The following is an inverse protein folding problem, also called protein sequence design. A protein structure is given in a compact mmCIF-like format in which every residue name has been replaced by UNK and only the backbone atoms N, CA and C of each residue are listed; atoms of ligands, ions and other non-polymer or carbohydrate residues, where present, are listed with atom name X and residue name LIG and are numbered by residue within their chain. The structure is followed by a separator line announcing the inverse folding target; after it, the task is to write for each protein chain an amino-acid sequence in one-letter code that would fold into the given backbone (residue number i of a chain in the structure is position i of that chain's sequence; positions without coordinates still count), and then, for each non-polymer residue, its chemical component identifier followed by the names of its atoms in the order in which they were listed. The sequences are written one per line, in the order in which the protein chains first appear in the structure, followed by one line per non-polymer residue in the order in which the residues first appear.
data_IF_020733257047
#
_entry.id   IF_020733257047
#
_cell.length_a   1.000
_cell.length_b   1.000
_cell.length_c   1.000
_cell.angle_alpha   90.00
_cell.angle_beta   90.00
_cell.angle_gamma   90.00
#
_symmetry.space_group_name_H-M   'P 1'
#
loop_
_entity.id
_entity.type
_entity.pdbx_description
1 polymer ?
#
# COMPACT_ATOMS: atom_id res chain seq x y z
N UNK A 1 14.93 25.27 -4.26
CA UNK A 1 14.92 23.79 -4.65
C UNK A 1 15.64 23.01 -3.86
N UNK A 2 15.52 22.05 -2.62
CA UNK A 2 16.69 21.28 -2.55
C UNK A 2 17.16 20.04 -3.39
N UNK A 3 17.96 20.45 -4.28
CA UNK A 3 18.21 19.16 -5.54
C UNK A 3 19.01 17.73 -4.62
N UNK A 4 20.09 18.53 -3.80
CA UNK A 4 20.28 17.25 -3.40
C UNK A 4 19.32 16.34 -2.31
N UNK A 5 18.67 16.99 -1.73
CA UNK A 5 17.65 16.21 -0.96
C UNK A 5 16.36 15.33 -1.58
N UNK A 6 16.44 15.94 -2.70
CA UNK A 6 15.18 15.10 -3.89
C UNK A 6 16.20 13.87 -4.30
N UNK A 7 17.72 14.47 -4.74
CA UNK A 7 18.58 13.07 -5.39
C UNK A 7 18.07 11.87 -4.68
N UNK A 8 18.84 12.03 -3.02
CA UNK A 8 18.92 11.55 -1.76
C UNK A 8 17.74 10.32 -1.51
N UNK A 9 16.94 11.03 -1.39
CA UNK A 9 15.09 10.36 -1.34
C UNK A 9 14.53 9.60 -2.23
N UNK A 10 15.15 9.74 -3.86
CA UNK A 10 14.85 8.99 -5.02
C UNK A 10 15.94 7.78 -5.02
N UNK A 11 17.57 8.10 -4.80
CA UNK A 11 18.48 7.22 -4.34
C UNK A 11 17.67 5.82 -3.19
N UNK A 12 16.87 6.35 -2.60
CA UNK A 12 16.56 5.51 -1.22
C UNK A 12 14.99 4.78 -1.67
N UNK A 13 14.35 5.22 -2.35
CA UNK A 13 13.20 4.68 -3.19
C UNK A 13 13.50 3.87 -4.09
N UNK A 14 14.63 4.22 -4.74
CA UNK A 14 15.65 2.63 -5.88
C UNK A 14 15.69 1.71 -5.12
N UNK A 15 16.32 2.05 -3.94
CA UNK A 15 17.01 0.89 -3.17
C UNK A 15 15.82 0.14 -2.62
N UNK A 16 14.77 1.02 -2.42
CA UNK A 16 13.70 -0.08 -1.75
C UNK A 16 12.59 -0.96 -2.58
N UNK A 17 12.58 -0.32 -3.74
CA UNK A 17 12.11 -0.66 -5.21
C UNK A 17 11.80 -2.22 -4.91
N UNK A 18 12.46 -3.49 -4.71
CA UNK A 18 12.25 -4.89 -5.24
C UNK A 18 11.58 -5.38 -4.02
N UNK A 19 11.41 -4.45 -2.75
CA UNK A 19 10.84 -4.72 -1.23
C UNK A 19 8.89 -4.68 -1.82
N UNK A 20 9.08 -3.05 -2.11
CA UNK A 20 7.70 -2.61 -2.46
C UNK A 20 6.75 -2.87 -3.86
N UNK A 21 7.46 -3.81 -4.24
CA UNK A 21 6.77 -4.46 -5.87
C UNK A 21 6.83 -5.50 -5.42
N UNK A 22 7.66 -5.86 -4.40
CA UNK A 22 7.14 -7.73 -3.82
C UNK A 22 5.42 -7.32 -3.10
N UNK A 23 5.62 -6.33 -2.26
CA UNK A 23 4.65 -5.93 -1.20
C UNK A 23 3.43 -5.70 -2.16
N UNK A 24 3.37 -4.52 -3.69
CA UNK A 24 2.41 -4.69 -4.22
C UNK A 24 1.89 -6.06 -5.06
N UNK A 25 2.29 -6.61 -5.31
CA UNK A 25 2.43 -7.98 -6.03
C UNK A 25 1.70 -8.94 -5.09
N UNK A 26 2.14 -8.95 -3.38
CA UNK A 26 1.25 -9.79 -2.91
C UNK A 26 -0.52 -9.16 -2.58
N UNK A 27 -0.28 -7.76 -2.54
CA UNK A 27 -2.03 -7.06 -2.72
C UNK A 27 -2.60 -7.24 -3.84
N UNK A 28 -1.73 -6.76 -5.09
CA UNK A 28 -2.47 -7.93 -6.47
C UNK A 28 -3.21 -8.82 -6.43
N UNK A 29 -2.49 -9.87 -5.91
CA UNK A 29 -3.13 -11.63 -5.79
C UNK A 29 -4.62 -11.87 -4.81
N UNK A 30 -3.98 -10.93 -3.57
CA UNK A 30 -5.22 -10.74 -2.48
C UNK A 30 -6.27 -10.05 -2.95
N UNK A 31 -6.30 -9.62 -3.55
CA UNK A 31 -7.74 -8.97 -3.90
C UNK A 31 -8.97 -8.79 -3.86
N UNK A 32 -8.94 -8.53 -2.38
CA UNK A 32 -9.81 -8.42 -1.40
C UNK A 32 -11.32 -7.51 -1.70
N UNK A 33 -12.35 -7.45 -1.18
CA UNK A 33 -13.36 -6.34 -1.78
C UNK A 33 -13.42 -5.64 -0.53
N UNK A 34 -14.00 -4.42 -1.22
CA UNK A 34 -14.15 -3.26 0.08
C UNK A 34 -14.54 -3.79 1.47
N UNK A 35 -14.18 -3.34 2.48
CA UNK A 35 -14.49 -4.13 3.91
C UNK A 35 -14.19 -5.43 5.07
N UNK A 36 -13.31 -6.11 3.50
CA UNK A 36 -12.47 -7.41 4.01
C UNK A 36 -11.58 -7.33 3.08
N UNK A 37 -10.83 -6.54 3.23
CA UNK A 37 -9.24 -6.24 2.55
C UNK A 37 -8.08 -6.99 4.04
N UNK A 38 -8.41 -7.98 5.18
CA UNK A 38 -7.87 -8.08 5.79
C UNK A 38 -6.22 -8.39 5.92
N UNK A 39 -5.80 -9.45 4.82
CA UNK A 39 -4.39 -9.31 4.31
C UNK A 39 -3.78 -8.07 3.85
N UNK A 40 -4.44 -7.07 2.81
CA UNK A 40 -4.09 -6.30 2.30
C UNK A 40 -3.94 -5.44 3.77
N UNK A 41 -4.27 -4.91 4.56
CA UNK A 41 -4.58 -4.06 5.39
C UNK A 41 -3.28 -4.27 6.62
N UNK A 42 -3.45 -5.97 6.41
CA UNK A 42 -2.61 -6.55 8.07
C UNK A 42 -0.96 -6.12 6.86
N UNK A 43 -0.79 -6.55 5.93
CA UNK A 43 0.29 -6.43 5.95
C UNK A 43 0.92 -4.86 5.35
N UNK A 44 0.39 -3.55 4.88
CA UNK A 44 0.72 -2.67 4.88
C UNK A 44 0.49 -1.98 5.78
N UNK A 45 -0.08 -2.27 7.10
CA UNK A 45 0.19 -1.42 8.32
C UNK A 45 1.14 -2.55 8.98
N UNK A 46 1.70 -3.77 8.92
CA UNK A 46 3.13 -4.49 9.21
C UNK A 46 4.24 -3.67 8.63
N UNK A 47 4.28 -3.26 7.61
CA UNK A 47 5.74 -2.96 6.55
C UNK A 47 5.56 -1.36 7.10
N UNK A 48 4.42 -0.80 7.12
CA UNK A 48 5.00 1.01 8.42
C UNK A 48 5.22 0.75 9.08
N UNK A 49 4.84 -0.41 10.09
CA UNK A 49 5.68 -0.58 11.50
C UNK A 49 7.15 -1.30 11.57
N UNK A 50 7.32 -1.70 10.96
CA UNK A 50 8.64 -2.12 10.15
C UNK A 50 9.56 -1.36 9.70
N UNK A 51 9.03 -0.41 9.02
CA UNK A 51 9.68 1.13 8.83
C UNK A 51 9.46 2.54 10.00
N UNK A 52 9.14 2.13 10.78
CA UNK A 52 8.88 2.79 12.43
C UNK A 52 8.31 3.56 12.32
N UNK A 53 7.39 3.88 11.57
CA UNK A 53 5.69 4.44 12.45
C UNK A 53 4.78 3.87 13.37
N UNK A 54 4.57 4.68 13.57
CA UNK A 54 3.19 4.42 14.61
C UNK A 54 1.81 3.92 14.00
N UNK A 55 1.85 3.15 14.06
CA UNK A 55 0.31 2.47 13.57
C UNK A 55 -0.98 2.07 15.02
N UNK A 56 -1.80 2.67 14.02
CA UNK A 56 -3.72 2.70 14.85
C UNK A 56 -4.52 1.99 13.19
N UNK A 57 -5.20 0.59 14.55
CA UNK A 57 -5.92 0.22 12.89
C UNK A 57 -7.38 0.20 13.77
N UNK A 58 -8.47 -0.01 12.99
CA UNK A 58 -9.67 0.03 13.51
C UNK A 58 -9.99 1.09 13.16
N UNK A 59 -10.15 2.08 12.49
CA UNK A 59 -10.24 3.70 12.79
C UNK A 59 -11.46 3.71 11.93
N UNK A 60 -12.31 4.69 12.92
CA UNK A 60 -13.89 4.97 12.50
C UNK A 60 -14.79 3.63 12.39
N UNK A 61 -14.51 2.84 13.11
CA UNK A 61 -15.11 0.94 13.38
C UNK A 61 -14.80 0.05 11.83
N UNK A 62 -13.84 0.57 11.34
CA UNK A 62 -13.45 0.22 9.71
C UNK A 62 -12.59 -1.09 10.55
N UNK A 63 -12.69 -2.42 10.69
CA UNK A 63 -11.61 -3.00 10.68
C UNK A 63 -10.12 -3.00 10.20
N UNK A 64 -10.51 -3.03 8.98
CA UNK A 64 -9.17 -3.15 7.50
C UNK A 64 -8.78 -1.77 7.62
N UNK A 65 -9.50 -0.27 8.07
CA UNK A 65 -8.69 0.68 8.11
C UNK A 65 -7.42 1.11 9.41
N UNK A 66 -6.37 1.73 8.98
CA UNK A 66 -5.46 1.89 9.52
C UNK A 66 -4.72 3.03 9.37
N UNK A 67 -3.95 3.90 9.73
CA UNK A 67 -2.94 5.01 10.04
C UNK A 67 -2.07 5.08 10.93
N UNK A 68 -0.24 5.00 9.78
CA UNK A 68 0.60 5.31 10.48
C UNK A 68 1.31 6.55 10.19
N UNK A 69 1.97 6.98 11.56
CA UNK A 69 2.44 7.87 11.99
C UNK A 69 3.89 7.96 12.21
N UNK A 70 4.27 8.71 11.27
CA UNK A 70 6.03 9.35 11.75
C UNK A 70 6.79 10.74 11.82
N UNK A 71 7.64 11.17 12.61
CA UNK A 71 7.97 12.21 12.95
C UNK A 71 7.21 13.34 13.73
N UNK A 72 7.05 14.23 13.59
CA UNK A 72 7.13 15.60 14.86
C UNK A 72 6.75 16.94 14.17
N UNK A 73 5.81 17.85 14.17
CA UNK A 73 5.79 19.06 14.13
C UNK A 73 4.78 19.66 12.98
N UNK A 74 5.40 20.82 11.89
CA UNK A 74 4.47 21.12 10.83
C UNK A 74 4.76 21.59 9.73
N UNK A 75 4.36 21.75 8.95
CA UNK A 75 2.75 21.24 8.53
C UNK A 75 2.74 19.23 8.74
N UNK A 76 1.80 19.37 9.07
CA UNK A 76 1.35 17.46 8.61
C UNK A 76 1.56 17.59 7.01
N UNK A 77 1.61 16.15 6.90
CA UNK A 77 1.55 15.69 5.47
C UNK A 77 0.96 14.55 5.27
N UNK A 78 -0.40 14.21 4.72
CA UNK A 78 -0.97 12.81 4.62
C UNK A 78 -0.86 12.25 3.31
N UNK A 79 -0.52 10.97 3.29
CA UNK A 79 -0.78 10.58 1.89
C UNK A 79 -1.77 9.60 2.50
N UNK A 80 -3.23 9.56 1.22
CA UNK A 80 -4.21 7.88 1.30
C UNK A 80 -4.04 7.30 -0.01
N UNK A 81 -3.67 5.67 0.66
CA UNK A 81 -3.67 4.87 0.15
C UNK A 81 -4.73 3.85 0.37
N UNK A 82 -5.41 3.36 -1.28
CA UNK A 82 -6.36 2.65 -1.03
C UNK A 82 -6.24 1.22 -1.98
N UNK A 83 -6.69 0.24 -1.69
CA UNK A 83 -6.41 -0.88 -1.76
C UNK A 83 -7.80 -1.78 -1.66
N UNK A 84 -8.60 -1.62 -1.97
CA UNK A 84 -9.90 -2.92 -2.14
C UNK A 84 -9.88 -2.88 -3.86
N UNK A 85 -10.41 -4.00 -3.87
CA UNK A 85 -10.11 -4.62 -5.67
C UNK A 85 -11.88 -4.44 -5.95
N UNK A 86 -12.15 -4.80 -7.12
CA UNK A 86 -13.25 -5.19 -7.64
C UNK A 86 -13.83 -6.04 -8.10
N UNK A 87 -14.95 -6.60 -7.78
CA UNK A 87 -15.85 -7.64 -7.92
C UNK A 87 -15.84 -7.99 -9.58
N UNK A 88 -14.88 -9.28 -10.20
CA UNK A 88 -15.51 -9.91 -10.88
C UNK A 88 -14.44 -9.31 -12.32
N UNK A 89 -12.99 -8.27 -11.62
CA UNK A 89 -12.50 -7.55 -12.31
C UNK A 89 -11.06 -8.14 -12.68
N UNK A 90 -10.86 -9.34 -11.96
CA UNK A 90 -9.35 -9.30 -11.87
C UNK A 90 -8.84 -9.95 -13.05
N UNK A 91 -7.66 -9.26 -13.33
CA UNK A 91 -6.86 -9.09 -14.44
C UNK A 91 -5.35 -10.19 -14.06
N UNK A 92 -4.84 -11.01 -15.63
CA UNK A 92 -3.57 -11.27 -14.79
C UNK A 92 -2.86 -10.51 -15.30
N UNK A 93 -1.62 -10.30 -14.24
CA UNK A 93 -0.85 -9.03 -14.81
C UNK A 93 0.61 -9.42 -15.65
N UNK A 94 0.37 -7.97 -16.25
CA UNK A 94 2.24 -7.44 -17.12
C UNK A 94 1.39 -8.23 -18.40
N UNK A 95 -0.24 -8.46 -18.74
CA UNK A 95 -1.10 -8.55 -19.83
C UNK A 95 -1.29 -7.61 -20.34
N UNK A 96 -1.10 -7.05 -21.64
CA UNK A 96 -1.65 -5.66 -22.34
C UNK A 96 -3.28 -6.16 -22.91
N UNK A 97 -3.75 -7.07 -22.97
CA UNK A 97 -5.19 -7.26 -23.34
C UNK A 97 -5.96 -7.80 -22.10
N UNK A 98 -7.45 -7.69 -22.07
CA UNK A 98 -8.11 -8.34 -21.06
C UNK A 98 -7.60 -9.61 -20.62
N UNK A 99 -7.45 -10.41 -19.78
CA UNK A 99 -7.21 -11.25 -19.45
C UNK A 99 -7.57 -11.99 -18.19
N UNK A 100 -8.79 -12.14 -17.69
CA UNK A 100 -9.38 -12.61 -16.63
C UNK A 100 -8.80 -13.71 -15.39
N UNK A 101 -8.55 -13.78 -14.41
CA UNK A 101 -8.10 -14.73 -13.63
C UNK A 101 -9.21 -15.82 -12.99
N UNK A 102 -10.20 -15.36 -13.27
CA UNK A 102 -11.14 -16.32 -13.25
C UNK A 102 -12.43 -16.03 -13.64
N UNK A 103 -13.02 -17.21 -14.20
CA UNK A 103 -14.49 -16.63 -15.09
C UNK A 103 -15.23 -16.34 -13.57
N UNK A 104 -16.04 -14.92 -13.46
CA UNK A 104 -16.90 -14.45 -12.48
C UNK A 104 -17.92 -14.76 -12.15
#
# INVERSE_FOLDING_TARGET
MNLDAISSIAATVEKMKPDYIALSDSIWDFAELKFEERCSSQLLARTLEENGFVVRRGIAAMETAFIGEFGSGKPGIAFLGEFDALAGLGQTANVAEPRPMAAG
#
